data_IF_255097041068
#
_entry.id   IF_255097041068
#
_cell.length_a   1.000
_cell.length_b   1.000
_cell.length_c   1.000
_cell.angle_alpha   90.00
_cell.angle_beta   90.00
_cell.angle_gamma   90.00
#
_symmetry.space_group_name_H-M   'P 1'
#
loop_
_entity.id
_entity.type
_entity.pdbx_description
1 polymer ?
#
# COMPACT_ATOMS: atom_id res chain seq x y z
N UNK A 1 1.46 9.84 -0.68
CA UNK A 1 2.43 10.01 -1.39
C UNK A 1 3.72 10.41 -0.43
N UNK A 2 3.25 12.02 -1.35
CA UNK A 2 4.32 13.39 -0.64
C UNK A 2 4.46 13.49 0.44
N UNK A 3 3.44 13.40 1.26
CA UNK A 3 3.72 13.34 3.28
C UNK A 3 4.75 12.24 3.36
N UNK A 4 4.17 11.20 3.18
CA UNK A 4 5.46 10.10 3.57
C UNK A 4 6.45 9.79 3.25
N UNK A 5 6.62 10.22 2.20
CA UNK A 5 7.62 9.26 0.73
C UNK A 5 8.31 10.35 -0.10
N UNK A 6 7.99 12.07 -0.25
CA UNK A 6 8.31 12.89 -0.56
C UNK A 6 7.81 12.87 -2.40
N UNK A 7 7.38 11.60 -2.58
CA UNK A 7 6.95 11.90 -4.59
C UNK A 7 5.78 12.21 -4.70
N UNK A 8 5.57 13.02 -5.63
CA UNK A 8 4.12 13.72 -6.28
C UNK A 8 3.96 12.75 -7.09
N UNK A 9 2.57 11.98 -7.24
CA UNK A 9 1.93 11.47 -8.67
C UNK A 9 1.65 12.59 -9.59
N UNK A 10 2.05 12.14 -10.63
CA UNK A 10 1.49 13.00 -12.35
C UNK A 10 0.58 12.40 -12.53
N UNK A 11 0.48 11.26 -12.48
CA UNK A 11 -1.12 10.76 -13.58
C UNK A 11 -1.75 9.57 -11.97
N UNK A 12 -3.00 9.54 -11.47
CA UNK A 12 -3.56 8.42 -10.92
C UNK A 12 -4.99 7.44 -11.57
N UNK A 13 -4.69 6.65 -11.66
CA UNK A 13 -5.45 5.37 -12.60
C UNK A 13 -6.26 4.61 -11.57
N UNK A 14 -7.44 5.51 -11.12
CA UNK A 14 -8.41 4.33 -10.27
C UNK A 14 -8.35 2.95 -10.68
N UNK A 15 -7.70 2.40 -10.15
CA UNK A 15 -7.99 0.29 -10.13
C UNK A 15 -9.61 -0.05 -9.42
N UNK A 16 -9.66 -0.05 -7.87
CA UNK A 16 -10.43 -0.78 -7.13
C UNK A 16 -10.72 -0.20 -5.79
N UNK A 17 -11.87 -0.64 -5.47
CA UNK A 17 -12.54 -0.03 -4.02
C UNK A 17 -12.44 -1.35 -3.25
N UNK A 18 -11.62 -2.05 -2.05
CA UNK A 18 -11.62 -2.93 -1.38
C UNK A 18 -12.53 -2.98 -0.13
N UNK A 19 -13.24 -3.90 0.50
CA UNK A 19 -14.49 -3.86 1.44
C UNK A 19 -14.69 -4.71 1.91
N UNK A 20 -15.61 -4.97 3.02
CA UNK A 20 -15.77 -6.18 3.83
C UNK A 20 -15.03 -6.90 4.35
N UNK A 21 -15.18 -7.91 4.73
CA UNK A 21 -14.56 -8.97 6.07
C UNK A 21 -13.50 -9.10 5.76
N UNK A 22 -12.34 -9.08 4.44
CA UNK A 22 -11.21 -9.30 3.90
C UNK A 22 -10.44 -8.07 4.52
N UNK A 23 -11.03 -6.47 4.60
CA UNK A 23 -10.66 -5.33 5.32
C UNK A 23 -11.06 -5.44 6.51
N UNK A 24 -11.31 -6.34 7.49
CA UNK A 24 -11.53 -6.57 9.02
C UNK A 24 -10.11 -6.36 9.80
N UNK A 25 -9.74 -5.91 10.26
CA UNK A 25 -8.19 -6.20 11.29
C UNK A 25 -8.78 -5.49 12.94
N UNK A 26 -8.43 -6.82 13.84
CA UNK A 26 -8.62 -6.45 15.41
C UNK A 26 -6.76 -6.53 15.65
N UNK A 27 -6.40 -5.44 16.05
CA UNK A 27 -5.21 -5.00 17.01
C UNK A 27 -4.69 -6.00 17.90
N UNK A 28 -3.46 -6.42 18.65
CA UNK A 28 -3.16 -7.01 19.58
C UNK A 28 -4.34 -6.22 20.98
N UNK A 29 -4.37 -5.30 21.02
CA UNK A 29 -5.05 -4.66 22.07
C UNK A 29 -6.34 -4.68 21.87
N UNK A 30 -7.43 -5.22 21.35
CA UNK A 30 -8.70 -5.72 20.67
C UNK A 30 -9.19 -4.67 20.19
N UNK A 31 -8.49 -3.09 19.71
CA UNK A 31 -9.34 -1.98 18.98
C UNK A 31 -9.50 -3.01 17.30
N UNK A 32 -10.64 -2.74 16.93
CA UNK A 32 -11.06 -3.12 15.53
C UNK A 32 -11.50 -2.37 14.75
N UNK A 33 -10.66 -2.00 13.62
CA UNK A 33 -11.03 -1.31 12.29
C UNK A 33 -11.22 -1.78 11.00
N UNK A 34 -12.71 -1.28 10.46
CA UNK A 34 -13.01 -2.09 8.98
C UNK A 34 -12.52 -1.17 8.06
N UNK A 35 -11.36 -1.35 7.02
CA UNK A 35 -10.72 -0.05 5.99
C UNK A 35 -12.46 -0.49 4.94
N UNK A 36 -11.97 0.78 4.31
CA UNK A 36 -12.61 0.67 2.97
C UNK A 36 -11.57 1.71 1.87
N UNK A 37 -10.42 0.87 1.17
CA UNK A 37 -9.34 1.01 1.12
C UNK A 37 -9.75 1.33 -0.49
N UNK A 38 -9.35 2.50 -1.33
CA UNK A 38 -9.48 2.89 -2.56
C UNK A 38 -7.77 3.50 -3.56
N UNK A 39 -8.00 2.37 -4.19
CA UNK A 39 -6.84 1.92 -5.16
C UNK A 39 -6.25 2.48 -6.03
N UNK A 40 -5.42 3.08 -6.02
CA UNK A 40 -5.12 3.97 -7.23
C UNK A 40 -3.76 3.12 -7.66
N UNK A 41 -3.40 3.53 -9.11
CA UNK A 41 -2.13 3.00 -9.74
C UNK A 41 -1.54 4.29 -10.65
N UNK A 42 -0.18 4.25 -10.01
CA UNK A 42 1.00 5.55 -10.60
C UNK A 42 1.80 4.84 -11.22
N UNK A 43 1.91 5.17 -12.45
CA UNK A 43 3.73 4.84 -13.26
C UNK A 43 4.02 6.13 -13.44
N UNK A 44 3.75 7.18 -13.05
CA UNK A 44 4.61 8.29 -13.21
C UNK A 44 4.46 9.38 -12.34
N UNK A 45 5.72 9.97 -11.99
CA UNK A 45 5.63 10.45 -11.03
C UNK A 45 6.85 11.28 -10.55
N UNK A 46 7.07 12.36 -10.25
CA UNK A 46 7.77 13.72 -9.82
C UNK A 46 8.36 13.28 -8.44
N UNK A 47 9.64 14.05 -8.25
CA UNK A 47 10.55 14.09 -6.86
C UNK A 47 11.36 13.06 -6.51
N UNK A 48 12.01 12.63 -5.55
CA UNK A 48 12.70 11.81 -4.96
C UNK A 48 12.25 11.33 -3.48
N UNK A 49 12.50 9.79 -3.67
CA UNK A 49 12.13 8.70 -2.25
C UNK A 49 12.92 9.51 -1.16
N UNK A 50 12.49 10.05 -0.32
CA UNK A 50 12.33 10.33 1.05
C UNK A 50 11.52 10.53 2.13
N UNK A 51 11.82 9.54 2.67
CA UNK A 51 11.50 9.12 4.19
C UNK A 51 10.93 10.41 4.71
N UNK A 52 9.45 10.66 5.79
CA UNK A 52 9.42 10.62 6.62
C UNK A 52 9.84 10.87 8.08
N UNK A 53 10.59 11.72 8.39
CA UNK A 53 11.56 11.55 10.00
C UNK A 53 10.49 11.11 11.10
N UNK A 54 9.37 10.75 10.95
CA UNK A 54 8.34 10.43 12.08
C UNK A 54 7.76 8.80 11.32
N UNK A 55 7.22 8.72 10.93
CA UNK A 55 6.39 7.08 10.82
C UNK A 55 7.23 6.18 10.02
N UNK A 56 8.13 6.86 8.69
CA UNK A 56 8.97 5.79 7.89
C UNK A 56 10.21 5.82 8.62
N UNK A 57 10.91 4.21 8.98
CA UNK A 57 11.82 4.01 9.34
C UNK A 57 12.91 3.12 7.77
N UNK A 58 12.28 3.04 7.05
CA UNK A 58 12.59 2.42 5.68
C UNK A 58 12.39 2.49 4.46
N UNK A 59 12.77 2.57 3.09
CA UNK A 59 11.71 2.69 2.12
C UNK A 59 12.98 2.22 0.88
N UNK A 60 12.11 1.53 0.19
CA UNK A 60 12.74 0.80 -0.93
C UNK A 60 11.51 0.11 -2.09
N UNK A 61 12.08 0.16 -3.12
CA UNK A 61 11.66 -0.36 -4.55
C UNK A 61 11.63 -2.05 -4.43
N UNK A 62 10.27 -2.85 -4.54
CA UNK A 62 10.55 -4.12 -4.31
C UNK A 62 9.97 -4.45 -5.75
N UNK A 63 10.64 -5.74 -6.39
CA UNK A 63 10.11 -6.40 -7.25
C UNK A 63 8.96 -7.05 -6.98
N UNK A 64 8.02 -7.79 -7.60
CA UNK A 64 6.86 -7.69 -7.48
C UNK A 64 6.05 -9.66 -7.47
N UNK A 65 8.16 -10.06 -7.53
CA UNK A 65 8.04 -11.55 -7.38
C UNK A 65 8.90 -11.50 -6.23
N UNK A 66 9.66 -10.22 -5.85
CA UNK A 66 10.47 -10.44 -4.44
C UNK A 66 10.08 -9.75 -3.47
N UNK A 67 8.52 -9.67 -2.94
CA UNK A 67 8.40 -8.45 -1.95
C UNK A 67 8.76 -9.65 -0.46
N UNK A 68 8.60 -8.71 0.37
CA UNK A 68 9.19 -8.84 1.69
C UNK A 68 8.46 -10.32 2.41
N UNK A 69 9.05 -11.10 3.17
CA UNK A 69 7.66 -12.45 3.41
C UNK A 69 6.93 -11.56 4.74
N UNK A 70 7.33 -10.90 5.41
CA UNK A 70 6.41 -10.40 6.71
C UNK A 70 5.73 -8.82 6.14
N UNK A 71 5.00 -9.42 5.36
CA UNK A 71 3.81 -8.10 5.08
C UNK A 71 2.56 -7.94 6.52
N UNK A 72 3.04 -6.83 7.23
CA UNK A 72 2.31 -7.20 8.49
C UNK A 72 0.73 -7.15 9.04
N UNK A 73 0.08 -6.41 7.51
CA UNK A 73 -1.55 -6.22 7.52
C UNK A 73 -1.82 -7.30 6.78
N UNK A 74 -3.27 -7.93 7.26
CA UNK A 74 -3.60 -8.55 6.35
C UNK A 74 -4.68 -8.16 5.37
N UNK A 75 -5.26 -6.77 5.70
CA UNK A 75 -5.68 -6.21 4.35
C UNK A 75 -4.56 -5.92 2.97
N UNK A 76 -3.36 -5.84 3.16
CA UNK A 76 -2.40 -5.62 2.45
C UNK A 76 -2.03 -6.91 1.37
N UNK A 77 -2.36 -8.22 1.84
CA UNK A 77 -2.03 -9.42 1.35
C UNK A 77 -2.83 -9.57 0.20
N UNK A 78 -4.33 -8.91 0.55
CA UNK A 78 -5.38 -8.70 -0.15
C UNK A 78 -4.93 -8.56 -1.29
N UNK A 79 -5.00 -7.26 -1.60
CA UNK A 79 -4.83 -6.02 -2.42
C UNK A 79 -3.85 -6.56 -3.41
N UNK A 80 -2.21 -7.02 -2.11
CA UNK A 80 -1.52 -7.32 -2.92
C UNK A 80 -1.33 -8.80 -4.18
N UNK A 81 -2.16 -9.23 -3.87
CA UNK A 81 -2.56 -10.81 -4.54
C UNK A 81 -3.53 -10.52 -5.46
N UNK A 82 -4.06 -9.28 -5.57
CA UNK A 82 -4.95 -8.72 -6.64
C UNK A 82 -3.86 -8.14 -7.70
N UNK A 83 -3.62 -7.28 -7.72
CA UNK A 83 -2.37 -6.62 -8.07
C UNK A 83 -1.45 -7.50 -9.13
N UNK A 84 -1.24 -8.49 -8.10
CA UNK A 84 -0.20 -9.57 -9.01
C UNK A 84 -0.47 -9.74 -10.08
N UNK A 85 -1.75 -10.02 -10.25
CA UNK A 85 -3.10 -11.00 -11.12
C UNK A 85 -2.90 -9.31 -12.37
N UNK A 86 -2.57 -8.65 -12.28
CA UNK A 86 -2.53 -7.24 -13.73
C UNK A 86 -1.27 -7.12 -13.67
N UNK A 87 -0.09 -7.66 -13.09
CA UNK A 87 1.75 -7.32 -13.22
C UNK A 87 1.89 -8.52 -14.30
N UNK A 88 1.26 -9.73 -13.76
CA UNK A 88 1.61 -11.09 -14.50
C UNK A 88 1.17 -10.74 -16.47
#
# INVERSE_FOLDING_TARGET
>A
MNEEIGINPIKLKFYKVFSGEDMHTVYPNGDQVYYINVIFLCDEYEGELKQDNNEVTELKWFDVDNLPVDINAPVDKAILNDIKKILS
#
